data_IF_855648228076
#
_entry.id   IF_855648228076
#
_cell.length_a   1.000
_cell.length_b   1.000
_cell.length_c   1.000
_cell.angle_alpha   90.00
_cell.angle_beta   90.00
_cell.angle_gamma   90.00
#
_symmetry.space_group_name_H-M   'P 1'
#
loop_
_entity.id
_entity.type
_entity.pdbx_description
1 polymer ?
#
# COMPACT_ATOMS: atom_id res chain seq x y z
N UNK A 1 -9.00 5.22 17.58
CA UNK A 1 -8.51 4.03 16.50
C UNK A 1 -6.96 3.60 17.72
N UNK A 2 -6.62 2.35 18.01
CA UNK A 2 -5.58 2.02 18.42
C UNK A 2 -4.90 0.59 18.18
N UNK A 3 -3.81 0.63 18.13
CA UNK A 3 -2.99 -0.72 17.32
C UNK A 3 -2.87 -1.19 18.63
N UNK A 4 -3.11 -2.80 18.80
CA UNK A 4 -2.73 -4.15 19.82
C UNK A 4 -2.13 -5.21 19.26
N UNK A 5 -1.15 -5.51 20.04
CA UNK A 5 -0.86 -7.27 20.34
C UNK A 5 -1.28 -7.89 21.30
N UNK A 6 -1.76 -8.90 21.52
CA UNK A 6 -1.97 -9.86 22.28
C UNK A 6 -1.24 -11.88 22.33
N UNK A 7 -1.08 -11.85 23.81
CA UNK A 7 -1.13 -13.24 24.21
C UNK A 7 -2.18 -13.40 24.76
N UNK A 8 -2.85 -15.04 24.22
CA UNK A 8 -3.53 -15.73 24.53
C UNK A 8 -3.11 -17.17 25.68
N UNK A 9 -4.08 -16.99 26.63
CA UNK A 9 -3.94 -18.22 27.15
C UNK A 9 -5.27 -19.15 27.02
N UNK A 10 -5.25 -20.17 27.02
CA UNK A 10 -6.47 -21.32 26.82
C UNK A 10 -7.01 -21.96 28.42
N UNK A 11 -8.09 -21.71 28.64
CA UNK A 11 -8.77 -22.30 29.79
C UNK A 11 -9.67 -23.42 29.71
N UNK A 12 -10.17 -24.19 30.52
CA UNK A 12 -11.28 -25.19 30.38
C UNK A 12 -12.53 -24.55 30.05
N UNK A 13 -13.17 -24.58 29.03
CA UNK A 13 -14.46 -24.55 28.63
C UNK A 13 -15.16 -22.93 28.18
N UNK A 14 -13.89 -22.54 27.39
CA UNK A 14 -13.98 -21.62 26.35
C UNK A 14 -14.08 -21.51 25.02
N UNK A 15 -15.02 -20.98 24.37
CA UNK A 15 -14.92 -20.69 23.19
C UNK A 15 -13.47 -20.88 22.22
N UNK A 16 -14.24 -21.66 20.87
CA UNK A 16 -12.67 -21.89 20.15
C UNK A 16 -13.79 -20.56 19.04
N UNK A 17 -12.28 -20.10 18.14
CA UNK A 17 -12.65 -18.97 17.03
C UNK A 17 -12.19 -19.18 15.57
N UNK A 18 -12.87 -19.26 14.67
CA UNK A 18 -12.96 -19.74 13.37
C UNK A 18 -13.17 -18.12 12.53
N UNK A 19 -11.47 -17.76 12.37
CA UNK A 19 -11.02 -16.24 11.63
C UNK A 19 -11.39 -16.49 10.16
N UNK A 20 -12.22 -17.53 9.90
CA UNK A 20 -13.23 -17.09 8.37
C UNK A 20 -14.38 -16.26 8.25
N UNK A 21 -14.52 -15.44 9.06
CA UNK A 21 -15.70 -14.83 8.63
C UNK A 21 -15.62 -13.34 9.25
N UNK A 22 -14.63 -13.24 9.39
CA UNK A 22 -13.94 -11.45 10.15
C UNK A 22 -13.06 -10.60 8.78
N UNK A 23 -12.47 -11.89 8.24
CA UNK A 23 -11.91 -10.90 6.66
C UNK A 23 -12.73 -10.12 6.23
N UNK A 24 -14.39 -9.85 5.85
CA UNK A 24 -15.23 -9.05 5.79
C UNK A 24 -15.04 -7.76 6.53
N UNK A 25 -14.80 -7.55 7.35
CA UNK A 25 -15.13 -6.46 8.58
C UNK A 25 -14.25 -5.46 8.41
N UNK A 26 -12.55 -5.39 7.38
CA UNK A 26 -11.76 -4.39 7.60
C UNK A 26 -11.47 -3.93 5.94
N UNK A 27 -12.83 -3.75 5.32
CA UNK A 27 -12.62 -3.49 3.31
C UNK A 27 -14.29 -2.96 3.09
N UNK A 28 -14.50 -2.33 3.71
CA UNK A 28 -15.81 -1.87 2.93
C UNK A 28 -16.20 -0.54 3.90
N UNK A 29 -15.87 0.67 3.32
CA UNK A 29 -15.98 1.76 3.22
C UNK A 29 -16.73 2.31 1.37
N UNK A 30 -17.95 1.67 1.17
CA UNK A 30 -18.50 2.06 0.11
C UNK A 30 -19.39 3.13 0.42
N UNK A 31 -19.10 4.22 -0.60
CA UNK A 31 -19.51 5.45 -0.73
C UNK A 31 -20.97 5.49 -0.78
N UNK A 32 -21.74 5.54 0.27
CA UNK A 32 -22.86 5.97 0.35
C UNK A 32 -23.50 7.65 -0.55
N UNK A 33 -24.47 7.60 -1.73
CA UNK A 33 -24.55 8.88 -2.32
C UNK A 33 -25.49 9.43 -1.49
N UNK A 34 -25.62 10.67 -1.08
CA UNK A 34 -26.53 11.12 -0.72
C UNK A 34 -27.97 11.57 -1.19
N UNK A 35 -29.07 10.84 -0.84
CA UNK A 35 -30.59 11.38 -1.33
C UNK A 35 -30.78 12.70 -0.89
N UNK A 36 -31.55 12.91 -2.08
CA UNK A 36 -31.56 14.63 -1.86
C UNK A 36 -32.91 14.76 -1.24
N UNK A 37 -33.39 15.61 -1.04
CA UNK A 37 -34.86 16.46 -0.27
C UNK A 37 -35.75 16.13 0.94
N UNK A 38 -35.70 17.33 1.37
CA UNK A 38 -37.08 18.29 1.34
C UNK A 38 -36.93 19.59 2.38
N UNK A 39 -37.52 20.30 2.06
CA UNK A 39 -37.61 21.59 2.77
C UNK A 39 -37.79 22.45 3.85
N UNK A 40 -37.57 23.18 4.69
CA UNK A 40 -38.37 24.02 5.11
C UNK A 40 -38.31 25.23 6.20
N UNK A 41 -38.47 26.06 6.00
CA UNK A 41 -38.46 27.11 7.19
C UNK A 41 -36.86 28.02 8.08
N UNK A 42 -36.63 28.89 7.28
CA UNK A 42 -36.75 30.09 7.79
C UNK A 42 -36.53 30.56 9.29
N UNK A 43 -35.83 31.03 9.85
CA UNK A 43 -35.71 32.30 10.80
C UNK A 43 -34.54 33.29 10.59
N UNK A 44 -35.17 34.96 10.70
CA UNK A 44 -33.93 35.95 10.09
C UNK A 44 -33.72 35.54 11.13
N UNK A 45 -31.76 36.66 11.30
CA UNK A 45 -31.65 37.23 12.47
C UNK A 45 -30.47 37.73 11.87
N UNK A 46 -30.34 39.33 12.30
CA UNK A 46 -29.29 40.07 11.68
C UNK A 46 -28.15 39.96 12.01
N UNK A 47 -27.05 41.06 11.18
CA UNK A 47 -25.51 42.19 11.30
C UNK A 47 -24.80 41.51 12.45
N UNK A 48 -23.42 41.66 11.71
CA UNK A 48 -22.29 42.00 12.55
C UNK A 48 -21.50 42.13 11.35
N UNK A 49 -21.06 43.81 10.85
CA UNK A 49 -19.74 43.82 9.88
C UNK A 49 -18.37 44.17 11.46
N UNK A 50 -17.28 44.27 10.05
CA UNK A 50 -16.10 44.61 10.71
C UNK A 50 -15.06 43.54 10.11
N UNK A 51 -13.65 44.08 9.79
CA UNK A 51 -13.03 44.77 9.04
C UNK A 51 -11.60 44.35 8.67
N UNK A 52 -10.98 44.57 7.33
CA UNK A 52 -9.89 44.62 7.17
C UNK A 52 -8.70 44.64 8.07
N UNK A 53 -7.43 43.81 7.61
CA UNK A 53 -6.14 43.60 8.29
C UNK A 53 -5.18 43.24 7.05
N UNK A 54 -4.80 44.02 6.04
CA UNK A 54 -3.91 44.23 5.47
C UNK A 54 -2.46 44.49 6.47
N UNK A 55 -1.39 43.45 5.75
CA UNK A 55 -0.19 43.71 5.92
C UNK A 55 1.11 43.19 5.15
N UNK A 56 1.96 43.85 4.57
CA UNK A 56 2.83 43.55 3.38
C UNK A 56 4.04 43.45 3.77
N UNK A 57 5.12 42.67 3.05
CA UNK A 57 6.59 43.26 2.65
C UNK A 57 7.65 42.07 3.38
N UNK A 58 8.42 41.91 2.62
CA UNK A 58 9.74 41.41 2.96
C UNK A 58 10.40 40.85 1.43
N UNK A 59 11.00 41.14 0.71
CA UNK A 59 12.04 40.68 0.03
C UNK A 59 13.49 40.82 0.41
N UNK A 60 14.10 40.18 0.14
CA UNK A 60 15.54 39.82 -0.42
C UNK A 60 16.30 39.30 -1.19
N UNK A 61 17.04 39.45 -1.85
CA UNK A 61 17.65 38.95 -3.12
C UNK A 61 18.83 38.90 -2.60
N UNK A 62 19.60 38.11 -3.95
CA UNK A 62 21.24 38.35 -4.30
C UNK A 62 21.91 36.51 -3.44
N UNK A 63 22.68 36.01 -4.46
CA UNK A 63 23.80 35.74 -4.63
C UNK A 63 24.48 34.83 -5.63
N UNK A 64 24.60 35.06 -7.22
CA UNK A 64 25.06 35.00 -8.10
C UNK A 64 26.43 34.07 -7.80
N UNK A 65 26.94 33.01 -7.50
CA UNK A 65 28.47 32.87 -8.70
C UNK A 65 29.24 31.78 -9.27
N UNK A 66 29.40 32.01 -10.34
CA UNK A 66 29.89 30.99 -11.48
C UNK A 66 31.11 30.37 -11.05
N UNK A 67 31.50 29.50 -12.12
CA UNK A 67 32.77 28.99 -12.55
C UNK A 67 33.42 27.58 -12.09
N UNK A 68 33.47 27.04 -13.62
CA UNK A 68 34.07 25.55 -13.64
C UNK A 68 33.68 24.55 -14.82
N UNK A 69 34.10 25.05 -15.69
CA UNK A 69 34.14 24.09 -17.38
C UNK A 69 35.86 23.20 -16.88
N UNK A 70 35.34 21.98 -16.99
CA UNK A 70 36.93 21.50 -17.50
C UNK A 70 36.00 19.93 -18.86
N UNK A 71 36.33 19.98 -20.49
CA UNK A 71 36.58 19.14 -20.88
C UNK A 71 36.44 17.51 -20.65
N UNK A 72 35.43 16.69 -21.63
CA UNK A 72 36.05 16.25 -23.04
C UNK A 72 37.17 14.85 -22.74
N UNK A 73 36.63 13.66 -22.92
CA UNK A 73 37.07 12.45 -24.05
C UNK A 73 36.35 11.45 -24.12
N UNK A 74 35.09 11.14 -24.94
CA UNK A 74 35.71 10.00 -26.25
C UNK A 74 36.83 9.37 -26.03
N UNK A 75 36.49 8.07 -26.33
CA UNK A 75 36.83 7.02 -27.20
C UNK A 75 35.92 5.75 -26.89
N UNK A 76 35.53 5.24 -27.75
CA UNK A 76 35.10 3.52 -28.28
C UNK A 76 36.33 3.53 -29.73
N UNK A 77 37.13 2.27 -29.84
CA UNK A 77 36.09 1.83 -30.88
C UNK A 77 36.17 0.22 -30.52
N UNK A 78 35.70 -0.83 -31.67
CA UNK A 78 35.63 -2.21 -32.06
C UNK A 78 35.66 -3.45 -31.39
N UNK A 79 34.86 -3.95 -31.21
CA UNK A 79 34.49 -5.35 -32.43
C UNK A 79 35.16 -6.44 -32.33
N UNK A 80 35.40 -7.76 -32.59
CA UNK A 80 34.23 -8.84 -32.46
C UNK A 80 35.06 -9.90 -32.91
N UNK A 81 35.09 -11.46 -32.91
CA UNK A 81 33.69 -11.90 -32.45
C UNK A 81 34.13 -13.44 -31.95
N UNK A 82 33.25 -14.29 -31.85
CA UNK A 82 32.65 -15.76 -32.19
C UNK A 82 31.66 -16.68 -31.42
N UNK A 83 30.91 -17.33 -32.18
CA UNK A 83 30.10 -18.53 -32.12
C UNK A 83 29.26 -18.70 -30.60
N UNK A 84 28.36 -18.93 -30.75
CA UNK A 84 27.04 -19.56 -31.30
C UNK A 84 26.90 -20.73 -31.18
N UNK A 85 25.28 -20.93 -30.83
CA UNK A 85 24.82 -22.04 -31.29
C UNK A 85 22.93 -21.77 -30.95
N UNK A 86 22.21 -22.63 -31.42
CA UNK A 86 21.07 -22.45 -31.85
C UNK A 86 20.08 -22.74 -30.45
N UNK A 87 19.10 -22.16 -29.92
CA UNK A 87 17.82 -22.94 -29.56
C UNK A 87 16.65 -22.66 -30.40
N UNK A 88 15.81 -23.33 -31.19
CA UNK A 88 14.43 -23.45 -31.75
C UNK A 88 13.40 -22.79 -30.19
N UNK A 89 12.51 -22.55 -30.93
CA UNK A 89 10.87 -21.96 -29.90
C UNK A 89 10.58 -23.65 -29.47
N UNK A 90 9.73 -22.88 -28.70
CA UNK A 90 8.29 -23.24 -27.82
C UNK A 90 7.81 -22.51 -27.27
N UNK A 91 6.83 -22.03 -27.84
CA UNK A 91 5.34 -21.47 -27.03
C UNK A 91 4.85 -22.32 -26.28
N UNK A 92 4.29 -22.06 -25.44
CA UNK A 92 2.89 -22.47 -24.47
C UNK A 92 3.22 -21.82 -22.98
N UNK A 93 2.24 -21.15 -22.86
CA UNK A 93 1.23 -20.85 -22.00
C UNK A 93 1.26 -20.46 -20.23
N UNK A 94 1.13 -19.82 -19.93
CA UNK A 94 1.36 -19.37 -18.41
C UNK A 94 -0.25 -19.82 -17.63
N UNK A 95 -0.09 -20.45 -16.40
CA UNK A 95 -1.01 -20.19 -15.50
C UNK A 95 -1.94 -19.56 -15.59
N UNK A 96 -3.45 -19.10 -16.01
CA UNK A 96 -4.32 -18.02 -15.96
C UNK A 96 -5.48 -18.81 -15.31
N UNK A 97 -5.82 -17.76 -14.26
CA UNK A 97 -6.62 -18.03 -13.05
C UNK A 97 -8.05 -18.14 -13.97
N UNK A 98 -8.58 -19.58 -13.55
CA UNK A 98 -9.85 -20.41 -14.00
C UNK A 98 -10.82 -20.59 -12.69
N UNK A 99 -11.57 -19.30 -12.14
CA UNK A 99 -12.79 -19.31 -11.57
C UNK A 99 -13.77 -20.51 -12.83
N UNK A 100 -14.01 -21.29 -11.43
CA UNK A 100 -15.70 -21.54 -12.05
C UNK A 100 -16.26 -21.61 -11.08
N UNK A 101 -17.45 -21.03 -10.95
CA UNK A 101 -18.36 -20.91 -10.03
C UNK A 101 -19.14 -22.43 -10.23
N UNK A 102 -19.82 -22.35 -9.00
CA UNK A 102 -21.50 -23.48 -8.66
C UNK A 102 -21.77 -22.40 -7.70
N UNK A 103 -22.94 -21.82 -8.55
CA UNK A 103 -24.56 -21.37 -7.85
C UNK A 103 -25.50 -22.51 -7.09
N UNK A 104 -26.01 -22.60 -6.21
CA UNK A 104 -27.27 -23.15 -5.74
C UNK A 104 -27.40 -23.12 -4.24
N UNK A 105 -28.45 -22.89 -3.67
CA UNK A 105 -28.65 -22.08 -3.02
C UNK A 105 -29.25 -21.79 -1.39
N UNK A 106 -29.56 -20.74 -1.12
CA UNK A 106 -30.31 -20.59 0.49
C UNK A 106 -30.00 -21.76 1.52
N UNK A 107 -29.80 -21.14 2.73
CA UNK A 107 -30.27 -21.43 4.05
C UNK A 107 -29.35 -20.17 4.87
N UNK A 108 -30.36 -19.59 5.51
CA UNK A 108 -30.38 -19.06 6.30
C UNK A 108 -29.86 -20.41 7.66
N UNK A 109 -28.59 -20.50 8.36
CA UNK A 109 -28.25 -21.05 9.65
C UNK A 109 -27.01 -20.62 9.91
N UNK A 110 -28.12 -20.46 12.12
CA UNK A 110 -27.02 -19.40 12.56
C UNK A 110 -25.30 -19.95 12.94
N UNK A 111 -25.09 -18.73 13.58
CA UNK A 111 -23.57 -19.17 14.27
C UNK A 111 -23.18 -20.52 14.86
N UNK A 112 -22.57 -21.18 14.35
CA UNK A 112 -22.43 -22.52 15.45
C UNK A 112 -20.88 -21.92 15.94
N UNK A 113 -20.75 -22.61 17.13
CA UNK A 113 -19.67 -22.44 17.91
C UNK A 113 -18.84 -23.14 17.24
N UNK A 114 -17.41 -22.90 17.00
CA UNK A 114 -16.27 -24.14 17.15
C UNK A 114 -15.83 -24.89 18.32
N UNK A 115 -15.44 -26.11 18.25
CA UNK A 115 -15.50 -27.24 19.36
C UNK A 115 -14.90 -26.76 20.38
N UNK A 116 -14.88 -27.19 21.84
CA UNK A 116 -14.07 -27.32 22.65
C UNK A 116 -12.53 -26.75 22.52
N UNK A 117 -11.86 -25.79 23.45
CA UNK A 117 -10.40 -26.04 23.17
C UNK A 117 -10.03 -26.98 23.78
N UNK A 118 -8.89 -27.87 23.43
CA UNK A 118 -8.21 -28.78 23.79
C UNK A 118 -7.45 -28.80 25.30
N UNK A 119 -7.37 -27.56 25.73
CA UNK A 119 -6.84 -26.88 27.06
C UNK A 119 -7.71 -27.71 28.40
N UNK A 120 -6.63 -28.83 29.16
CA UNK A 120 -7.51 -28.93 30.07
C UNK A 120 -6.99 -28.38 31.66
N UNK A 121 -6.30 -26.87 31.70
CA UNK A 121 -6.23 -26.27 32.47
C UNK A 121 -6.99 -25.43 32.89
N UNK A 122 -7.32 -25.13 34.27
CA UNK A 122 -8.47 -24.58 35.21
C UNK A 122 -8.08 -22.98 34.52
N UNK A 123 -8.87 -22.17 35.00
CA UNK A 123 -9.27 -20.36 34.73
C UNK A 123 -7.79 -20.07 36.01
N UNK A 124 -7.72 -20.66 37.15
CA UNK A 124 -6.64 -20.26 38.09
C UNK A 124 -5.21 -20.39 37.51
N UNK A 125 -5.08 -21.72 36.89
CA UNK A 125 -3.75 -21.94 36.24
C UNK A 125 -3.62 -20.92 35.23
N UNK A 126 -4.75 -21.09 34.31
CA UNK A 126 -4.24 -19.94 33.01
C UNK A 126 -3.85 -18.93 33.17
N UNK A 127 -4.52 -18.07 34.81
CA UNK A 127 -4.01 -16.97 35.49
C UNK A 127 -2.69 -16.69 35.49
N UNK A 128 -2.25 -18.17 36.40
CA UNK A 128 -0.89 -17.89 36.65
C UNK A 128 0.34 -17.81 35.70
N UNK A 129 -0.31 -18.72 34.73
CA UNK A 129 1.01 -18.87 33.93
C UNK A 129 0.63 -17.03 33.13
N UNK A 130 -0.58 -16.74 32.70
CA UNK A 130 -0.37 -15.30 32.19
C UNK A 130 0.25 -14.14 32.69
N UNK A 131 0.21 -14.20 34.39
CA UNK A 131 1.05 -13.52 35.25
C UNK A 131 2.23 -13.55 34.99
N UNK A 132 2.74 -15.06 34.89
CA UNK A 132 4.55 -15.19 34.51
C UNK A 132 5.00 -14.49 32.81
N UNK A 133 3.86 -14.73 31.91
CA UNK A 133 4.00 -14.18 30.85
C UNK A 133 4.39 -12.09 31.02
N UNK A 134 3.39 -12.09 31.62
CA UNK A 134 3.33 -10.53 31.48
C UNK A 134 4.59 -9.87 32.65
N UNK A 135 5.29 -10.55 33.45
CA UNK A 135 6.42 -10.13 34.02
C UNK A 135 7.64 -10.39 33.33
N UNK A 136 7.60 -11.51 32.50
CA UNK A 136 8.64 -11.58 31.29
C UNK A 136 8.53 -10.50 30.21
N UNK A 137 7.75 -10.18 29.94
CA UNK A 137 7.55 -9.10 29.07
C UNK A 137 7.79 -7.85 29.37
N UNK A 138 7.52 -7.77 31.21
CA UNK A 138 7.70 -6.39 31.54
C UNK A 138 9.42 -5.96 31.39
N UNK A 139 10.05 -7.39 31.65
CA UNK A 139 11.77 -7.15 31.42
C UNK A 139 12.30 -7.07 30.32
N UNK A 140 11.77 -7.66 29.03
CA UNK A 140 11.98 -7.10 27.62
C UNK A 140 10.70 -7.12 26.88
N UNK A 141 9.63 -5.62 26.74
CA UNK A 141 8.64 -5.41 26.00
C UNK A 141 8.85 -5.83 24.61
N UNK A 142 10.11 -5.69 24.03
CA UNK A 142 10.55 -5.96 22.79
C UNK A 142 10.22 -7.22 22.21
N UNK A 143 10.27 -8.49 23.22
CA UNK A 143 10.12 -9.49 22.84
C UNK A 143 8.33 -10.33 22.44
N UNK A 144 7.56 -9.12 22.63
CA UNK A 144 5.70 -9.64 22.64
C UNK A 144 5.64 -10.22 21.59
N UNK A 145 6.27 -9.92 20.60
CA UNK A 145 5.82 -11.12 18.91
C UNK A 145 6.18 -12.40 19.39
N UNK A 146 7.86 -12.41 20.08
CA UNK A 146 8.13 -13.81 20.32
C UNK A 146 7.43 -14.51 21.01
N UNK A 147 6.99 -14.17 21.98
CA UNK A 147 6.37 -14.68 23.52
C UNK A 147 4.87 -15.46 22.82
N UNK A 148 4.21 -14.00 21.99
CA UNK A 148 3.22 -14.28 21.75
C UNK A 148 3.10 -16.01 20.34
N UNK A 149 4.42 -16.11 19.69
CA UNK A 149 4.22 -16.70 18.65
C UNK A 149 4.87 -18.20 19.31
N UNK A 150 5.19 -17.90 20.94
CA UNK A 150 5.99 -19.19 21.61
C UNK A 150 4.74 -19.72 22.54
N UNK A 151 3.78 -18.86 22.99
CA UNK A 151 3.02 -18.87 24.09
C UNK A 151 1.69 -19.22 23.71
N UNK A 152 1.58 -18.11 22.94
CA UNK A 152 -0.50 -18.00 22.34
C UNK A 152 -0.94 -19.32 21.69
N UNK A 153 -1.75 -19.38 22.71
CA UNK A 153 -2.59 -20.54 22.02
C UNK A 153 -3.98 -20.13 20.69
N UNK A 154 -3.81 -18.92 20.86
CA UNK A 154 -4.56 -18.01 19.21
C UNK A 154 -3.84 -18.46 18.23
N UNK A 155 -4.81 -18.46 17.11
CA UNK A 155 -4.35 -18.27 15.57
C UNK A 155 -3.12 -17.54 15.27
N UNK A 156 -3.80 -15.59 15.78
CA UNK A 156 -3.16 -14.71 15.54
C UNK A 156 -1.37 -14.86 16.53
N UNK A 157 -1.04 -16.08 16.85
CA UNK A 157 0.36 -16.23 17.45
C UNK A 157 1.19 -16.69 16.30
N UNK A 158 1.05 -17.13 15.27
CA UNK A 158 1.87 -17.26 14.09
C UNK A 158 2.10 -15.36 13.41
N UNK A 159 1.45 -14.93 13.62
CA UNK A 159 1.90 -13.05 13.35
C UNK A 159 2.15 -12.32 14.84
N UNK A 160 2.59 -12.84 15.53
CA UNK A 160 3.12 -12.55 16.90
C UNK A 160 2.03 -11.54 17.68
N UNK A 161 0.97 -11.88 17.65
CA UNK A 161 -0.39 -11.77 18.65
C UNK A 161 -0.91 -10.25 17.72
N UNK A 162 -0.67 -10.10 16.27
CA UNK A 162 -1.03 -8.63 16.06
C UNK A 162 -1.84 -8.69 15.26
N UNK A 163 -2.73 -7.82 16.27
CA UNK A 163 -4.43 -7.15 15.79
C UNK A 163 -5.13 -6.65 15.07
N UNK A 164 -3.58 -5.67 14.62
CA UNK A 164 -3.88 -4.26 13.80
C UNK A 164 -4.51 -3.55 14.53
N UNK A 165 -5.14 -2.69 13.67
CA UNK A 165 -6.19 -1.58 14.35
C UNK A 165 -7.37 -1.66 14.88
N UNK A 166 -7.74 -1.86 16.34
CA UNK A 166 -9.14 -1.83 16.73
C UNK A 166 -9.67 -0.52 16.70
N UNK A 167 -10.96 -0.64 16.97
CA UNK A 167 -12.00 0.26 16.94
C UNK A 167 -12.75 -0.24 18.33
N UNK A 168 -13.04 1.17 19.20
CA UNK A 168 -13.66 1.14 20.20
C UNK A 168 -15.46 0.77 19.89
N UNK A 169 -15.98 0.17 20.98
CA UNK A 169 -17.27 -0.76 20.95
C UNK A 169 -17.67 -1.86 19.97
N UNK A 170 -16.98 -2.33 19.88
CA UNK A 170 -16.45 -3.98 19.60
C UNK A 170 -16.90 -4.52 20.65
N UNK A 171 -16.29 -4.68 21.67
CA UNK A 171 -16.24 -5.54 22.97
C UNK A 171 -15.78 -4.74 23.83
N UNK A 172 -16.64 -4.48 25.07
CA UNK A 172 -16.75 -3.77 26.06
C UNK A 172 -15.79 -3.55 27.19
N UNK A 173 -15.13 -5.23 27.32
CA UNK A 173 -14.55 -5.58 28.28
C UNK A 173 -13.06 -5.27 27.67
N UNK A 174 -13.01 -5.19 25.91
CA UNK A 174 -11.80 -5.49 25.98
C UNK A 174 -11.38 -3.81 25.78
N UNK A 175 -12.31 -3.12 25.26
CA UNK A 175 -11.88 -1.50 25.68
C UNK A 175 -11.85 -1.17 26.51
N UNK A 176 -12.33 -1.66 27.52
CA UNK A 176 -11.84 -1.29 29.23
C UNK A 176 -10.64 -1.53 29.58
N UNK A 177 -9.69 -2.52 28.79
CA UNK A 177 -8.65 -2.90 29.50
C UNK A 177 -7.39 -2.39 28.52
N UNK A 178 -7.79 -1.94 27.35
CA UNK A 178 -6.93 -1.26 26.02
C UNK A 178 -7.06 -0.25 26.26
N UNK A 179 -8.14 0.81 26.22
CA UNK A 179 -8.03 1.93 25.89
C UNK A 179 -7.61 3.16 26.85
N UNK A 180 -7.36 2.32 28.32
CA UNK A 180 -6.49 3.40 29.07
C UNK A 180 -4.58 3.09 29.41
N UNK A 181 -4.60 2.07 28.36
CA UNK A 181 -3.06 1.51 28.26
C UNK A 181 -2.68 2.73 27.71
N UNK A 182 -1.34 3.33 28.00
CA UNK A 182 0.07 4.18 27.33
C UNK A 182 0.30 3.35 26.43
N UNK A 183 1.00 4.40 24.72
CA UNK A 183 1.79 3.19 24.15
C UNK A 183 2.92 2.52 24.37
N UNK A 184 2.82 1.07 24.34
CA UNK A 184 4.11 0.21 24.96
C UNK A 184 3.46 -0.10 25.81
N UNK A 185 2.32 0.13 26.67
CA UNK A 185 2.37 -0.62 27.98
C UNK A 185 1.85 -2.22 27.48
N UNK A 186 1.64 -2.87 28.64
CA UNK A 186 1.22 -4.29 28.27
C UNK A 186 0.26 -4.37 29.87
N UNK A 187 -1.14 -4.72 29.55
CA UNK A 187 -1.98 -5.01 30.52
C UNK A 187 -1.55 -5.92 31.54
N UNK A 188 -2.62 -5.95 32.77
CA UNK A 188 -3.10 -7.15 33.52
C UNK A 188 -3.26 -8.07 32.83
N UNK A 189 -3.03 -9.53 32.73
CA UNK A 189 -4.07 -10.43 32.38
C UNK A 189 -5.56 -10.09 32.46
N UNK A 190 -6.40 -10.44 31.62
CA UNK A 190 -7.99 -10.63 32.24
C UNK A 190 -8.56 -11.70 31.35
N UNK A 191 -9.72 -12.12 32.26
CA UNK A 191 -10.58 -13.27 31.60
C UNK A 191 -11.19 -12.72 30.45
N UNK A 192 -11.48 -13.63 29.40
CA UNK A 192 -12.64 -13.33 28.36
C UNK A 192 -13.48 -14.72 28.15
N UNK A 193 -13.95 -15.08 27.18
CA UNK A 193 -15.20 -16.04 26.79
C UNK A 193 -13.89 -16.66 25.74
N UNK A 194 -12.95 -16.49 25.65
CA UNK A 194 -11.45 -16.79 24.75
C UNK A 194 -10.03 -17.57 25.60
N UNK A 195 -10.25 -17.40 27.04
CA UNK A 195 -9.30 -17.50 27.63
C UNK A 195 -8.52 -16.08 28.31
N UNK A 196 -7.51 -16.52 28.78
CA UNK A 196 -6.76 -15.14 29.83
C UNK A 196 -5.67 -14.52 28.63
N UNK A 197 -6.20 -13.25 28.35
CA UNK A 197 -5.51 -12.55 27.29
C UNK A 197 -4.49 -11.32 28.44
N UNK A 198 -3.33 -11.51 27.39
CA UNK A 198 -2.48 -10.19 27.56
C UNK A 198 -2.49 -8.95 26.47
N UNK A 199 -2.71 -7.93 26.75
CA UNK A 199 -2.33 -6.62 25.42
C UNK A 199 -1.41 -5.68 25.70
N UNK A 200 -0.99 -5.61 24.35
CA UNK A 200 0.04 -4.47 24.33
C UNK A 200 -0.32 -3.46 23.73
N UNK A 201 -0.38 -1.90 23.99
CA UNK A 201 -0.59 -1.04 22.78
C UNK A 201 0.31 -0.54 22.63
N UNK A 202 0.12 -0.66 21.00
CA UNK A 202 1.35 -0.72 19.92
C UNK A 202 0.74 0.98 19.68
N UNK A 203 2.28 1.89 18.92
CA UNK A 203 1.83 3.08 18.87
C UNK A 203 0.97 2.78 17.11
N UNK A 204 0.59 4.30 16.82
CA UNK A 204 -0.65 4.05 15.86
C UNK A 204 0.39 3.83 14.84
N UNK A 205 0.06 2.78 13.83
CA UNK A 205 0.59 3.14 12.43
C UNK A 205 -0.23 4.39 11.65
N UNK A 206 0.34 5.39 11.28
CA UNK A 206 0.02 6.51 10.32
C UNK A 206 0.35 6.10 8.51
N UNK A 207 -0.48 6.19 8.09
CA UNK A 207 -0.31 6.44 6.45
C UNK A 207 0.71 6.78 6.37
N UNK A 208 2.10 6.22 6.10
CA UNK A 208 3.20 6.13 5.52
C UNK A 208 3.98 5.65 4.21
N UNK A 209 4.20 6.70 3.44
CA UNK A 209 4.61 6.04 2.13
C UNK A 209 6.25 4.96 2.56
N UNK A 210 6.62 4.46 2.81
CA UNK A 210 8.07 3.40 3.16
C UNK A 210 8.48 3.14 1.71
N UNK A 211 10.02 2.35 2.12
CA UNK A 211 10.74 1.40 1.12
C UNK A 211 11.23 0.81 2.37
N UNK A 212 11.75 -0.60 1.99
CA UNK A 212 12.48 -1.17 3.20
C UNK A 212 13.57 -2.40 2.24
N UNK A 213 14.73 -2.75 2.81
CA UNK A 213 15.10 -4.02 2.32
C UNK A 213 14.66 -5.11 2.86
N UNK A 214 14.77 -6.30 3.45
CA UNK A 214 14.57 -7.66 4.82
C UNK A 214 15.91 -8.59 4.38
N UNK A 215 16.53 -8.79 5.35
CA UNK A 215 17.21 -10.11 5.74
C UNK A 215 16.25 -11.03 6.60
N UNK A 216 15.80 -12.55 6.12
CA UNK A 216 15.23 -13.43 6.37
C UNK A 216 16.45 -14.52 7.54
N UNK A 217 16.30 -14.41 8.52
CA UNK A 217 16.87 -15.42 8.70
C UNK A 217 15.88 -16.91 9.08
N UNK A 218 15.95 -17.85 8.53
CA UNK A 218 14.94 -19.17 8.96
C UNK A 218 15.31 -20.15 9.90
N UNK A 219 14.63 -20.87 10.51
CA UNK A 219 14.63 -21.91 10.93
C UNK A 219 14.23 -23.27 10.38
N UNK A 220 14.38 -24.59 10.75
CA UNK A 220 14.33 -25.41 10.30
C UNK A 220 12.40 -25.74 10.42
N UNK A 221 11.92 -25.82 9.36
CA UNK A 221 10.62 -26.31 9.10
C UNK A 221 9.95 -24.27 9.03
N UNK A 222 10.03 -23.52 8.91
CA UNK A 222 10.02 -22.27 8.50
C UNK A 222 9.64 -22.12 7.42
N UNK A 223 8.30 -21.18 6.70
CA UNK A 223 7.69 -21.12 5.50
C UNK A 223 8.74 -20.16 4.31
N UNK A 224 8.84 -21.21 3.55
CA UNK A 224 10.08 -21.15 2.54
C UNK A 224 11.27 -21.78 2.97
N UNK A 225 11.65 -22.26 3.97
CA UNK A 225 13.07 -22.48 4.20
C UNK A 225 13.91 -23.42 3.32
N UNK A 226 15.02 -23.26 3.35
CA UNK A 226 16.36 -24.40 2.28
C UNK A 226 15.64 -25.80 3.48
N UNK A 227 15.64 -26.77 2.77
CA UNK A 227 14.93 -28.05 2.93
C UNK A 227 16.05 -28.80 3.84
N UNK A 228 17.63 -28.24 3.36
CA UNK A 228 19.09 -28.56 3.84
C UNK A 228 19.24 -27.84 5.31
N UNK A 229 18.08 -26.80 5.76
CA UNK A 229 18.31 -26.89 6.98
C UNK A 229 18.31 -27.25 8.11
N UNK A 230 18.94 -26.97 9.59
CA UNK A 230 18.68 -27.58 10.76
C UNK A 230 18.87 -26.60 11.20
N UNK A 231 19.02 -25.88 11.32
CA UNK A 231 18.57 -24.62 12.63
C UNK A 231 17.68 -24.45 13.55
N UNK A 232 18.00 -24.44 14.93
CA UNK A 232 16.67 -24.52 15.64
C UNK A 232 15.91 -22.83 15.36
N UNK A 233 14.72 -22.89 16.21
CA UNK A 233 14.23 -21.48 16.27
C UNK A 233 14.81 -20.73 17.27
N UNK A 234 15.94 -21.43 18.13
CA UNK A 234 16.67 -20.63 18.98
C UNK A 234 17.53 -19.74 18.40
N UNK A 235 18.31 -20.90 17.49
CA UNK A 235 19.65 -20.26 16.90
C UNK A 235 19.07 -19.67 16.22
N UNK A 236 18.43 -19.87 14.93
CA UNK A 236 17.64 -18.64 14.31
C UNK A 236 17.43 -17.19 14.97
N UNK A 237 17.14 -16.73 16.02
CA UNK A 237 17.32 -15.84 17.00
C UNK A 237 18.38 -15.54 16.93
N UNK A 238 19.65 -15.92 17.65
CA UNK A 238 20.77 -15.59 18.07
C UNK A 238 21.43 -15.40 17.22
N UNK A 239 21.51 -16.06 16.02
CA UNK A 239 21.87 -15.29 14.29
C UNK A 239 21.43 -13.85 13.78
N UNK A 240 19.75 -13.79 14.19
CA UNK A 240 19.20 -12.61 13.93
C UNK A 240 20.01 -11.68 14.12
N UNK A 241 20.08 -11.56 15.51
CA UNK A 241 20.49 -10.85 16.67
C UNK A 241 21.93 -10.34 16.52
N UNK A 242 22.22 -11.46 15.98
CA UNK A 242 24.23 -10.95 16.23
C UNK A 242 24.22 -9.94 14.19
N UNK A 243 23.41 -10.89 13.60
CA UNK A 243 23.30 -10.13 12.38
C UNK A 243 22.61 -8.71 12.00
N UNK A 244 21.87 -8.40 12.96
CA UNK A 244 21.44 -6.97 13.45
C UNK A 244 22.45 -6.14 13.79
N UNK A 245 22.92 -6.73 15.05
CA UNK A 245 24.14 -5.85 15.64
C UNK A 245 25.29 -5.46 14.71
N UNK A 246 25.51 -6.25 13.85
CA UNK A 246 26.48 -5.91 12.33
C UNK A 246 25.91 -4.88 11.54
N UNK A 247 24.77 -5.03 11.60
CA UNK A 247 23.75 -3.96 10.38
C UNK A 247 23.86 -2.80 11.09
N UNK A 248 23.54 -2.54 12.70
CA UNK A 248 23.75 -1.21 12.41
C UNK A 248 25.16 -0.81 13.02
N UNK A 249 25.54 -1.56 13.02
CA UNK A 249 27.20 -1.13 12.75
C UNK A 249 27.86 -0.06 12.01
N UNK A 250 27.32 -0.95 10.96
CA UNK A 250 27.19 -0.34 8.97
C UNK A 250 26.59 -0.70 8.28
N UNK A 251 25.09 0.29 8.72
CA UNK A 251 24.04 -0.15 8.15
C UNK A 251 23.97 0.66 6.28
N UNK A 252 25.14 0.67 5.97
CA UNK A 252 25.68 1.00 4.51
C UNK A 252 26.01 -0.54 3.79
N UNK A 253 26.50 -0.91 4.47
CA UNK A 253 26.95 -2.56 4.21
C UNK A 253 25.69 -3.66 3.93
N UNK A 254 24.34 -2.98 4.69
CA UNK A 254 23.30 -3.86 4.63
C UNK A 254 22.89 -4.89 3.81
N UNK A 255 22.93 -3.95 2.48
CA UNK A 255 22.41 -4.64 1.14
C UNK A 255 23.75 -5.74 0.86
N UNK A 256 24.80 -5.64 0.99
CA UNK A 256 25.64 -6.79 0.75
C UNK A 256 25.57 -7.56 1.90
N UNK A 257 25.38 -7.57 3.39
CA UNK A 257 25.26 -8.76 4.30
C UNK A 257 24.02 -9.53 3.70
N UNK A 258 22.67 -8.96 3.44
CA UNK A 258 21.75 -9.42 2.86
C UNK A 258 22.07 -10.52 1.78
N UNK A 259 22.79 -10.15 0.48
CA UNK A 259 23.28 -11.35 -0.51
C UNK A 259 24.10 -12.01 0.02
N UNK A 260 25.12 -12.12 1.31
CA UNK A 260 25.95 -13.05 1.47
C UNK A 260 25.13 -14.02 2.25
N UNK A 261 24.02 -13.29 3.58
CA UNK A 261 24.04 -14.07 4.70
C UNK A 261 22.33 -14.24 4.76
N UNK A 262 21.94 -13.72 4.02
CA UNK A 262 20.42 -13.98 4.12
C UNK A 262 19.20 -15.43 3.50
N UNK A 263 19.23 -15.95 4.17
CA UNK A 263 18.05 -17.30 3.86
C UNK A 263 16.75 -16.97 3.21
N UNK A 264 16.77 -15.62 3.06
CA UNK A 264 15.40 -15.27 2.20
C UNK A 264 15.60 -15.30 0.43
N UNK A 265 14.25 -15.70 -0.42
CA UNK A 265 14.54 -15.59 -1.91
C UNK A 265 14.94 -14.67 -2.36
N UNK A 266 14.54 -13.38 -1.98
CA UNK A 266 15.46 -12.13 -2.68
C UNK A 266 16.42 -11.86 -2.37
N UNK A 267 17.47 -12.36 -1.36
CA UNK A 267 18.58 -12.00 -1.16
C UNK A 267 19.57 -11.82 -2.47
N UNK A 268 19.67 -12.23 -3.43
CA UNK A 268 19.84 -11.89 -4.26
C UNK A 268 19.52 -10.66 -4.92
N UNK A 269 18.11 -10.11 -4.87
CA UNK A 269 18.05 -8.54 -5.17
C UNK A 269 18.31 -7.75 -4.24
N UNK A 270 19.13 -8.20 -3.20
CA UNK A 270 19.51 -7.38 -2.14
C UNK A 270 18.16 -7.24 -0.98
N UNK A 271 17.57 -7.51 -1.39
CA UNK A 271 15.99 -8.39 -0.39
C UNK A 271 14.88 -7.18 0.13
N UNK A 272 15.49 -6.29 -1.27
CA UNK A 272 14.03 -5.10 -1.37
C UNK A 272 12.63 -5.59 -1.81
N UNK A 273 11.92 -4.52 -0.83
CA UNK A 273 10.67 -5.16 -0.72
C UNK A 273 9.73 -4.00 -2.27
N UNK A 274 10.53 -3.16 -2.22
CA UNK A 274 9.67 -1.44 -2.96
C UNK A 274 9.28 -1.05 -2.13
N UNK A 275 9.04 0.07 -2.61
CA UNK A 275 7.97 0.93 -1.78
C UNK A 275 6.25 0.85 -1.60
N UNK A 276 5.88 0.98 -0.74
CA UNK A 276 4.15 1.00 -0.08
C UNK A 276 3.81 1.70 0.62
N UNK A 277 2.06 2.31 0.99
CA UNK A 277 1.76 2.98 1.79
C UNK A 277 1.15 1.95 3.30
N UNK A 278 1.73 2.32 4.28
CA UNK A 278 1.64 1.51 5.48
C UNK A 278 -0.16 1.48 5.49
N UNK A 279 -0.88 0.51 6.14
CA UNK A 279 -2.16 0.42 6.37
C UNK A 279 -2.88 0.16 5.02
N UNK A 280 -1.96 -0.97 4.58
CA UNK A 280 -3.08 -0.99 2.85
C UNK A 280 -3.43 -2.67 3.21
N UNK A 281 -3.05 -3.04 4.11
CA UNK A 281 -3.14 -4.71 4.32
C UNK A 281 -2.19 -5.10 3.54
N UNK A 282 -1.00 -4.94 2.21
CA UNK A 282 -0.34 -5.10 1.68
C UNK A 282 1.13 -5.78 2.33
N UNK A 283 1.34 -5.79 3.61
CA UNK A 283 2.49 -6.14 4.36
C UNK A 283 1.25 -6.60 5.63
N UNK A 284 2.04 -7.68 6.46
CA UNK A 284 1.23 -7.79 7.94
C UNK A 284 1.90 -6.50 8.81
N UNK A 285 0.66 -6.15 9.73
CA UNK A 285 1.02 -4.82 10.43
C UNK A 285 2.20 -4.89 11.38
N UNK A 286 3.00 -5.94 11.85
CA UNK A 286 4.25 -5.85 12.29
C UNK A 286 5.44 -5.20 11.49
N UNK A 287 4.65 -5.83 10.15
CA UNK A 287 6.49 -4.98 9.50
C UNK A 287 5.59 -3.40 8.74
N UNK A 288 4.34 -3.00 8.94
CA UNK A 288 4.40 -1.59 8.68
C UNK A 288 4.81 -0.95 9.74
N UNK A 289 4.84 -1.27 11.22
CA UNK A 289 5.25 -0.75 12.92
C UNK A 289 6.90 -0.93 12.64
N UNK A 290 7.55 -1.88 12.03
CA UNK A 290 8.70 -2.12 12.27
C UNK A 290 9.25 -1.35 11.30
N UNK A 291 8.79 -0.71 10.03
CA UNK A 291 9.53 -0.16 9.12
C UNK A 291 8.80 1.24 9.61
N UNK A 292 8.00 1.58 9.72
CA UNK A 292 7.45 2.86 10.14
C UNK A 292 8.49 3.84 10.77
N UNK A 293 8.68 2.64 12.35
CA UNK A 293 9.22 3.61 13.22
C UNK A 293 11.01 4.01 13.22
N UNK A 294 10.92 3.13 11.54
CA UNK A 294 12.73 3.64 11.65
C UNK A 294 12.81 4.95 10.79
N UNK A 295 13.69 5.69 11.68
CA UNK A 295 14.78 6.73 10.11
C UNK A 295 15.20 6.14 8.98
N UNK A 296 14.68 6.91 7.83
CA UNK A 296 15.51 6.28 6.57
C UNK A 296 17.54 6.07 7.13
N UNK A 297 17.71 4.79 6.64
CA UNK A 297 18.77 3.86 6.80
C UNK A 297 19.18 3.38 8.13
N UNK A 298 17.72 2.99 8.94
CA UNK A 298 17.68 2.65 10.19
C UNK A 298 17.23 1.00 10.05
N UNK A 299 17.75 0.18 10.89
CA UNK A 299 17.63 -1.29 10.91
C UNK A 299 16.80 -1.51 12.14
N UNK A 300 15.49 -2.31 11.85
CA UNK A 300 14.93 -2.96 12.74
C UNK A 300 15.94 -3.66 13.79
N UNK A 301 15.35 -4.21 15.17
CA UNK A 301 14.94 -5.34 15.73
C UNK A 301 14.68 -6.57 14.85
N UNK A 302 15.28 -7.96 14.87
CA UNK A 302 14.64 -8.95 14.57
C UNK A 302 12.96 -9.09 15.07
N UNK A 303 12.06 -9.44 13.69
CA UNK A 303 11.02 -9.35 13.66
C UNK A 303 10.50 -10.75 13.10
N UNK A 304 10.07 -11.53 14.17
CA UNK A 304 9.82 -13.21 14.14
C UNK A 304 8.43 -12.80 13.06
N UNK A 305 8.31 -14.35 11.65
CA UNK A 305 7.35 -14.08 11.12
C UNK A 305 7.20 -15.60 11.01
N UNK A 306 5.99 -15.99 9.69
CA UNK A 306 5.95 -17.38 9.58
C UNK A 306 7.70 -18.07 8.82
N UNK A 307 8.30 -16.60 7.64
CA UNK A 307 9.49 -16.78 7.06
C UNK A 307 10.84 -17.59 8.01
N UNK A 308 10.79 -16.86 9.01
CA UNK A 308 11.98 -16.64 10.00
C UNK A 308 11.79 -15.08 10.95
N UNK A 309 13.16 -15.22 11.12
CA UNK A 309 13.37 -13.86 11.72
C UNK A 309 13.52 -12.68 10.69
N UNK A 310 13.24 -11.72 10.65
CA UNK A 310 13.05 -10.91 9.61
C UNK A 310 13.58 -9.23 9.92
N UNK A 311 14.70 -8.71 9.83
CA UNK A 311 15.50 -7.45 9.69
C UNK A 311 14.97 -6.45 8.78
N UNK A 312 14.74 -5.23 8.70
CA UNK A 312 14.17 -4.49 7.97
C UNK A 312 15.84 -3.08 7.87
N UNK A 313 15.95 -2.81 7.05
CA UNK A 313 16.17 -1.19 6.92
C UNK A 313 15.33 -0.57 6.55
N UNK A 314 14.86 0.76 6.79
CA UNK A 314 13.85 1.37 6.31
C UNK A 314 15.03 2.28 5.22
N UNK A 315 14.58 2.33 3.94
CA UNK A 315 15.57 2.92 2.58
C UNK A 315 14.31 4.13 2.14
N UNK A 316 15.20 5.26 1.81
CA UNK A 316 14.47 6.16 0.83
C UNK A 316 13.23 5.86 0.12
N UNK A 317 12.03 5.83 0.20
CA UNK A 317 10.72 5.53 -0.62
C UNK A 317 10.66 6.65 -1.83
N UNK A 318 10.91 5.91 -3.05
CA UNK A 318 10.25 7.11 -4.09
C UNK A 318 9.12 7.92 -4.00
N UNK A 319 9.38 8.69 -4.23
CA UNK A 319 8.10 9.78 -3.40
C UNK A 319 6.78 9.32 -4.42
N UNK A 320 5.43 9.83 -3.62
CA UNK A 320 4.32 9.18 -4.41
C UNK A 320 3.88 9.79 -5.77
N UNK A 321 3.67 9.22 -6.54
CA UNK A 321 3.50 9.19 -8.24
C UNK A 321 2.04 10.30 -7.83
N UNK A 322 2.31 11.52 -9.38
CA UNK A 322 1.11 12.11 -8.75
C UNK A 322 0.72 11.49 -10.10
N UNK A 323 -0.80 10.68 -9.79
CA UNK A 323 -1.65 10.01 -10.80
C UNK A 323 -2.45 10.80 -11.63
N UNK A 324 -2.52 11.13 -12.76
CA UNK A 324 -3.55 11.62 -13.92
C UNK A 324 -4.71 10.63 -14.36
N UNK A 325 -5.96 10.80 -14.72
CA UNK A 325 -6.43 10.09 -14.97
C UNK A 325 -7.76 11.08 -15.93
N UNK A 326 -7.98 10.34 -17.13
CA UNK A 326 -8.51 11.27 -18.31
C UNK A 326 -8.94 10.66 -19.69
N UNK A 327 -9.83 11.30 -20.12
CA UNK A 327 -10.41 10.84 -21.50
C UNK A 327 -9.93 11.99 -22.60
N UNK A 328 -9.62 11.22 -23.55
CA UNK A 328 -9.37 12.27 -24.75
C UNK A 328 -10.04 12.15 -26.41
N UNK A 329 -10.17 13.19 -27.23
CA UNK A 329 -11.01 12.96 -28.75
C UNK A 329 -9.33 13.46 -28.93
N UNK A 330 -8.83 12.58 -30.25
CA UNK A 330 -8.21 13.32 -30.99
C UNK A 330 -8.70 13.42 -32.38
N UNK A 331 -8.73 14.62 -33.06
CA UNK A 331 -8.75 14.99 -34.60
C UNK A 331 -7.41 15.57 -35.03
N UNK A 332 -6.79 13.95 -35.90
CA UNK A 332 -5.91 14.50 -36.09
C UNK A 332 -5.84 14.85 -37.87
N UNK A 333 -5.13 15.36 -38.73
CA UNK A 333 -4.69 16.06 -39.81
C UNK A 333 -4.10 15.40 -40.97
N UNK A 334 -4.02 15.75 -42.02
CA UNK A 334 -3.15 15.42 -43.14
C UNK A 334 -1.51 15.74 -42.74
N UNK A 335 -1.56 14.49 -42.51
CA UNK A 335 0.52 15.05 -42.38
C UNK A 335 0.76 14.87 -40.54
N UNK A 336 -0.32 14.49 -39.75
CA UNK A 336 0.24 14.42 -38.70
C UNK A 336 0.73 12.93 -38.03
N UNK A 337 1.66 12.93 -37.08
CA UNK A 337 1.91 11.39 -36.86
C UNK A 337 0.69 10.29 -36.57
N UNK A 338 1.25 9.30 -37.01
CA UNK A 338 0.23 8.10 -36.78
C UNK A 338 -1.63 8.45 -37.33
N UNK A 339 -1.82 9.46 -38.06
CA UNK A 339 -2.93 9.64 -39.07
C UNK A 339 -2.91 8.34 -39.96
N UNK A 340 -4.57 7.98 -39.85
CA UNK A 340 -4.72 6.89 -40.42
C UNK A 340 -4.90 7.54 -42.42
N UNK A 341 -4.80 6.74 -43.20
CA UNK A 341 -4.42 6.41 -44.11
C UNK A 341 -5.58 7.75 -45.18
N UNK A 342 -6.89 7.45 -44.42
CA UNK A 342 -7.69 8.08 -45.06
C UNK A 342 -7.94 9.44 -44.27
N UNK A 343 -7.41 10.07 -43.51
CA UNK A 343 -7.38 11.56 -43.46
C UNK A 343 -7.00 12.65 -44.11
N UNK A 344 -7.67 13.28 -44.88
CA UNK A 344 -7.45 14.27 -45.54
C UNK A 344 -7.48 15.78 -45.15
N UNK A 345 -8.58 16.23 -43.77
CA UNK A 345 -8.65 17.26 -43.53
C UNK A 345 -6.95 17.79 -43.57
N UNK A 346 -7.01 19.45 -43.36
CA UNK A 346 -6.19 20.23 -43.19
C UNK A 346 -6.18 20.32 -41.96
N UNK A 347 -4.72 21.01 -41.29
CA UNK A 347 -4.51 21.15 -39.71
C UNK A 347 -5.80 22.38 -39.21
N UNK A 348 -6.16 23.22 -40.29
CA UNK A 348 -7.19 24.32 -40.05
C UNK A 348 -8.77 24.20 -39.60
N UNK A 349 -8.78 22.69 -40.41
CA UNK A 349 -10.38 22.06 -40.32
C UNK A 349 -9.71 20.87 -38.79
N UNK A 350 -8.62 20.44 -38.72
CA UNK A 350 -8.56 19.59 -37.40
C UNK A 350 -9.11 20.81 -36.53
N UNK A 351 -8.69 21.90 -36.18
CA UNK A 351 -8.83 23.07 -35.06
C UNK A 351 -9.83 23.01 -35.11
N UNK A 352 -10.42 23.57 -36.30
CA UNK A 352 -12.00 24.13 -36.00
C UNK A 352 -13.06 22.53 -35.37
N UNK A 353 -12.86 21.55 -35.80
CA UNK A 353 -13.64 20.57 -35.55
C UNK A 353 -13.19 20.03 -33.84
N UNK A 354 -12.08 20.02 -33.44
CA UNK A 354 -11.87 19.95 -32.26
C UNK A 354 -12.49 21.48 -31.22
N UNK A 355 -12.38 22.15 -31.87
CA UNK A 355 -13.16 23.55 -31.38
C UNK A 355 -14.71 23.49 -31.01
N UNK A 356 -15.38 22.84 -32.18
CA UNK A 356 -16.47 22.49 -31.83
C UNK A 356 -16.92 21.43 -30.70
N UNK A 357 -16.09 20.28 -30.77
CA UNK A 357 -15.91 19.24 -30.16
C UNK A 357 -15.78 19.67 -28.68
N UNK A 358 -15.13 20.86 -27.89
CA UNK A 358 -14.62 21.49 -26.84
C UNK A 358 -16.18 22.15 -26.45
N UNK A 359 -16.67 22.80 -27.15
CA UNK A 359 -17.91 23.71 -26.67
C UNK A 359 -18.88 22.74 -26.90
N UNK A 360 -19.37 21.39 -27.86
CA UNK A 360 -20.32 20.20 -27.23
C UNK A 360 -20.08 19.75 -25.90
N UNK A 361 -18.79 19.38 -25.85
CA UNK A 361 -18.50 18.71 -24.62
C UNK A 361 -18.61 19.34 -23.33
N UNK A 362 -18.19 20.45 -23.53
CA UNK A 362 -18.47 21.84 -22.12
C UNK A 362 -19.89 21.68 -21.89
N UNK A 363 -20.74 21.82 -22.60
CA UNK A 363 -22.06 22.10 -22.56
C UNK A 363 -22.81 20.76 -22.07
N UNK A 364 -22.43 19.50 -21.98
CA UNK A 364 -23.03 17.79 -21.58
C UNK A 364 -21.51 17.09 -21.02
N UNK A 365 -20.48 17.57 -20.11
CA UNK A 365 -19.37 16.55 -19.92
C UNK A 365 -19.59 15.28 -19.78
N UNK A 366 -21.05 14.94 -19.78
CA UNK A 366 -21.45 13.16 -19.42
C UNK A 366 -21.51 12.65 -20.97
N UNK A 367 -21.02 13.57 -21.99
CA UNK A 367 -21.90 12.67 -23.21
C UNK A 367 -20.49 13.04 -23.72
N UNK A 368 -19.32 12.87 -23.31
CA UNK A 368 -18.02 13.28 -23.47
C UNK A 368 -17.42 11.68 -24.01
N UNK A 369 -17.69 10.65 -23.85
CA UNK A 369 -17.38 9.64 -24.11
C UNK A 369 -18.18 8.55 -25.41
N UNK A 370 -19.27 9.32 -25.79
CA UNK A 370 -20.19 9.22 -26.74
C UNK A 370 -19.55 9.69 -27.93
N UNK A 371 -19.39 11.35 -27.83
CA UNK A 371 -18.78 12.32 -28.52
C UNK A 371 -17.22 11.54 -29.13
N UNK A 372 -16.67 11.09 -28.03
CA UNK A 372 -14.82 10.26 -28.44
C UNK A 372 -15.11 8.79 -28.90
N UNK A 373 -16.28 8.33 -28.96
CA UNK A 373 -16.41 7.42 -30.17
C UNK A 373 -16.89 7.63 -31.23
N UNK A 374 -17.56 8.57 -31.40
CA UNK A 374 -18.21 8.78 -33.12
C UNK A 374 -17.12 9.42 -33.18
N UNK A 375 -16.20 10.63 -32.91
CA UNK A 375 -15.35 11.86 -33.70
C UNK A 375 -13.98 11.35 -33.49
N UNK A 376 -13.72 10.85 -32.00
CA UNK A 376 -12.40 10.41 -32.20
C UNK A 376 -11.36 9.27 -33.35
N UNK A 377 -10.04 9.83 -33.99
CA UNK A 377 -9.61 9.01 -34.77
C UNK A 377 -8.65 8.22 -33.98
N UNK A 378 -7.99 8.28 -32.50
CA UNK A 378 -7.66 7.12 -31.99
C UNK A 378 -8.59 6.48 -31.73
N UNK A 379 -7.42 5.23 -31.73
CA UNK A 379 -8.07 3.59 -31.28
C UNK A 379 -9.01 3.57 -29.76
N UNK A 380 -8.71 4.40 -28.36
CA UNK A 380 -9.82 4.94 -27.31
C UNK A 380 -10.82 5.40 -27.81
N UNK A 381 -11.16 5.33 -28.89
CA UNK A 381 -12.44 6.48 -28.83
C UNK A 381 -13.80 5.47 -28.98
N UNK A 382 -13.56 4.39 -29.18
CA UNK A 382 -14.26 2.83 -28.64
C UNK A 382 -14.82 2.75 -27.34
N UNK A 383 -13.77 3.18 -26.70
CA UNK A 383 -14.07 3.11 -25.08
C UNK A 383 -13.87 4.37 -24.43
N UNK A 384 -14.63 5.32 -25.27
CA UNK A 384 -15.05 6.74 -24.54
C UNK A 384 -14.24 7.77 -24.20
N UNK A 385 -12.35 7.18 -25.25
CA UNK A 385 -11.25 8.31 -25.06
C UNK A 385 -10.79 8.02 -24.07
N UNK A 386 -10.93 7.04 -22.93
CA UNK A 386 -10.06 6.71 -21.68
C UNK A 386 -9.19 7.24 -21.95
N UNK A 387 -8.00 7.06 -21.49
CA UNK A 387 -6.73 6.93 -21.39
C UNK A 387 -6.09 5.89 -19.87
N UNK A 388 -7.20 5.94 -19.19
CA UNK A 388 -6.89 4.94 -17.93
C UNK A 388 -6.22 6.05 -16.85
N UNK A 389 -5.43 5.14 -16.04
CA UNK A 389 -5.07 6.18 -14.58
C UNK A 389 -3.22 6.21 -15.28
N UNK A 390 -2.64 7.30 -15.50
CA UNK A 390 -0.83 7.42 -15.38
C UNK A 390 -0.55 7.99 -15.01
N UNK A 391 0.91 7.75 -15.02
CA UNK A 391 1.86 8.73 -14.03
C UNK A 391 2.49 10.20 -14.87
N UNK A 392 3.00 11.04 -14.28
CA UNK A 392 3.43 12.13 -14.92
C UNK A 392 4.45 12.09 -15.84
N UNK A 393 4.61 12.83 -17.04
CA UNK A 393 5.67 12.29 -17.92
C UNK A 393 5.31 10.97 -19.13
N UNK A 394 3.76 10.75 -18.85
CA UNK A 394 3.65 9.04 -19.88
C UNK A 394 2.82 10.13 -21.21
N UNK A 395 2.18 11.26 -21.29
CA UNK A 395 1.55 11.52 -22.30
C UNK A 395 2.28 13.05 -22.90
N UNK A 396 2.44 13.09 -23.73
CA UNK A 396 2.88 14.60 -24.69
C UNK A 396 2.55 15.44 -23.58
N UNK A 397 3.41 16.36 -23.15
CA UNK A 397 3.55 17.71 -22.31
C UNK A 397 2.58 18.69 -22.24
N UNK A 398 2.06 19.14 -23.47
CA UNK A 398 1.35 19.52 -23.78
C UNK A 398 -0.07 19.36 -23.39
N UNK A 399 -0.56 17.65 -23.80
CA UNK A 399 -1.49 17.02 -23.54
C UNK A 399 -1.56 17.44 -21.63
N UNK A 400 -0.44 16.44 -21.23
CA UNK A 400 -0.92 16.39 -19.28
C UNK A 400 -1.08 17.62 -19.00
N UNK A 401 0.19 18.59 -19.51
CA UNK A 401 -0.16 20.25 -18.99
C UNK A 401 -1.76 20.73 -18.69
N UNK A 402 -2.47 19.94 -19.52
CA UNK A 402 -4.01 21.01 -20.15
C UNK A 402 -4.73 19.80 -19.14
N UNK A 403 -4.64 18.42 -18.76
CA UNK A 403 -5.00 17.71 -18.05
C UNK A 403 -4.80 18.16 -17.01
N UNK A 404 -3.54 18.93 -16.23
CA UNK A 404 -3.29 18.76 -14.73
C UNK A 404 -4.08 20.20 -14.67
N UNK A 405 -4.41 21.25 -15.42
CA UNK A 405 -4.70 22.30 -15.18
C UNK A 405 -6.32 22.37 -14.95
N UNK A 406 -7.07 20.98 -15.14
CA UNK A 406 -8.18 21.01 -15.14
C UNK A 406 -8.94 20.48 -13.66
N UNK A 407 -10.37 20.87 -13.63
CA UNK A 407 -10.65 20.48 -12.09
C UNK A 407 -11.44 19.12 -13.25
N UNK A 408 -11.85 17.86 -11.90
CA UNK A 408 -12.49 16.42 -12.09
C UNK A 408 -13.56 17.40 -12.70
N UNK A 409 -14.04 16.38 -13.99
CA UNK A 409 -14.78 16.38 -15.18
C UNK A 409 -15.15 17.91 -15.62
N UNK A 410 -14.10 18.58 -16.04
CA UNK A 410 -13.74 19.55 -16.33
C UNK A 410 -13.01 19.57 -17.92
N UNK A 411 -13.63 19.67 -19.03
CA UNK A 411 -13.61 19.68 -20.32
C UNK A 411 -12.12 20.98 -20.70
N UNK A 412 -11.38 20.33 -21.18
CA UNK A 412 -10.21 21.35 -22.32
C UNK A 412 -9.74 21.08 -23.47
N UNK A 413 -9.30 22.05 -23.99
CA UNK A 413 -8.08 21.73 -25.16
C UNK A 413 -9.14 22.90 -26.09
N UNK A 414 -8.77 23.19 -27.06
CA UNK A 414 -8.07 22.19 -28.25
C UNK A 414 -6.24 22.32 -28.47
N UNK A 415 -5.87 20.92 -28.08
CA UNK A 415 -4.24 21.22 -27.34
C UNK A 415 -3.99 20.61 -28.70
N UNK A 416 -3.02 21.13 -29.17
CA UNK A 416 -1.96 20.72 -30.61
C UNK A 416 -0.96 19.94 -30.07
N UNK A 417 -0.59 18.46 -30.36
CA UNK A 417 0.23 17.92 -30.29
C UNK A 417 0.65 17.32 -31.62
N UNK A 418 2.07 16.34 -31.88
CA UNK A 418 2.16 15.69 -32.82
C UNK A 418 1.09 14.73 -33.69
N UNK A 419 0.32 14.42 -32.89
CA UNK A 419 -0.99 13.63 -33.22
C UNK A 419 -2.24 13.99 -34.13
N UNK A 420 -2.18 15.55 -33.54
CA UNK A 420 -3.55 16.21 -33.98
C UNK A 420 -3.54 17.36 -32.61
N UNK A 421 -4.94 17.58 -32.62
CA UNK A 421 -5.40 18.71 -31.65
C UNK A 421 -6.36 17.58 -31.00
N UNK A 422 -6.53 17.60 -29.60
CA UNK A 422 -6.45 16.63 -28.64
C UNK A 422 -7.99 17.69 -27.55
N UNK A 423 -9.22 16.71 -27.82
CA UNK A 423 -9.89 17.62 -26.79
C UNK A 423 -9.92 16.96 -25.32
N UNK A 424 -9.97 17.11 -24.24
CA UNK A 424 -9.77 16.00 -23.08
C UNK A 424 -10.56 16.75 -21.68
N UNK A 425 -11.23 15.45 -21.29
CA UNK A 425 -11.31 15.84 -19.87
C UNK A 425 -10.93 15.34 -18.68
N UNK A 426 -11.05 15.78 -17.82
CA UNK A 426 -10.27 15.18 -15.96
C UNK A 426 -11.11 14.24 -15.44
N UNK A 427 -10.77 12.97 -15.25
CA UNK A 427 -10.98 12.33 -14.57
C UNK A 427 -10.83 12.18 -13.49
N UNK A 428 -10.94 11.79 -11.80
CA UNK A 428 -11.19 11.14 -11.05
C UNK A 428 -9.69 9.83 -10.80
N UNK A 429 -8.24 10.42 -10.61
CA UNK A 429 -7.34 9.53 -10.77
C UNK A 429 -7.22 8.85 -9.07
N UNK A 430 -7.11 7.92 -8.79
CA UNK A 430 -7.37 7.10 -7.52
C UNK A 430 -5.91 7.46 -6.71
N UNK A 431 -6.13 7.81 -5.65
CA UNK A 431 -4.35 8.25 -4.57
C UNK A 431 -3.46 7.14 -4.84
N UNK A 432 -2.43 7.47 -4.73
CA UNK A 432 -1.22 7.10 -4.60
C UNK A 432 -1.04 5.45 -3.62
N UNK A 433 -2.51 6.10 -2.65
CA UNK A 433 -2.17 4.72 -1.92
C UNK A 433 -3.30 3.58 -1.96
N UNK A 434 -4.33 3.60 -2.90
CA UNK A 434 -5.41 2.96 -3.76
C UNK A 434 -4.57 2.70 -4.76
N UNK A 435 -3.97 3.05 -5.49
CA UNK A 435 -2.73 2.66 -6.69
C UNK A 435 -1.89 1.46 -6.32
N UNK A 436 -1.50 1.53 -5.26
CA UNK A 436 -0.34 0.76 -4.66
C UNK A 436 -1.16 -0.26 -3.83
N UNK A 437 -2.36 -0.15 -3.31
CA UNK A 437 -3.07 -1.36 -2.76
C UNK A 437 -3.44 -2.19 -3.60
N UNK A 438 -4.00 -1.83 -5.12
CA UNK A 438 -4.33 -2.71 -6.20
C UNK A 438 -3.01 -3.51 -6.46
#
# INVERSE_FOLDING_TARGET
MITITHVNVHQQGGASFDLREHEGALGGLAAEKPAGEAAGKREDHAHGDHAHGDHAHGDHAHGDHAHGDHARAVAKPSAEPSQGKARAGSEATGPGNAAQGTNVPGQRAGATAGGPLKSTRSEAEAMTLAQSLVAELRKDPGRFAELARARSEDPMAASGGDLGTWTPGQQKELDEAILGLTVGAISEPFATDFGIRIYRREAPVVDTRVAARQLVVAWSGATRAPTSLTRTRAEALARAEALTTAAQRDPAGFEAQIRKESDGYDREKGGYLGAWTTNTGRYPPGYDRAVSALPEGGISAPVASDFGYLVFQRVAAPPAQVLLAGAHVLVSFQGAQKAKAGVKRSEAEALAEATRIVEEARQDPVRFGLIAAERSDDASGKRGGELGVFRKGTLPAALEEALEGLRIGEVGGPVRTPYGYHVVVRREAPTDREYVAQ
#
